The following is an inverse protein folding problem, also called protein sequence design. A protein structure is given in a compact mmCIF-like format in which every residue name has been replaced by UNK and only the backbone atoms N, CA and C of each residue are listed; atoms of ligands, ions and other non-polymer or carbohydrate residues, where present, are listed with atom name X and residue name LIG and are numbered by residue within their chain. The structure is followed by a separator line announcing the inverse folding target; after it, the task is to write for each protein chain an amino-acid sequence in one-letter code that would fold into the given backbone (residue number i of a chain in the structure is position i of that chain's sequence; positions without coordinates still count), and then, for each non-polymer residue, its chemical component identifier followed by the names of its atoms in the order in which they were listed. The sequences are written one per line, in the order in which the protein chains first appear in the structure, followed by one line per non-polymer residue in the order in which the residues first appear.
data_IF_952343342901
#
_entry.id   IF_952343342901
#
_cell.length_a   1.000
_cell.length_b   1.000
_cell.length_c   1.000
_cell.angle_alpha   90.00
_cell.angle_beta   90.00
_cell.angle_gamma   90.00
#
_symmetry.space_group_name_H-M   'P 1'
#
loop_
_entity.id
_entity.type
_entity.pdbx_description
1 polymer ?
#
# COMPACT_ATOMS: atom_id res chain seq x y z
N UNK A 1 -17.73 18.73 16.45
CA UNK A 1 -16.64 18.15 16.48
C UNK A 1 -16.73 17.24 17.22
N UNK A 2 -16.96 17.14 18.60
CA UNK A 2 -17.11 15.85 19.09
C UNK A 2 -18.24 14.75 18.70
N UNK A 3 -19.19 14.75 18.00
CA UNK A 3 -20.20 13.63 16.97
C UNK A 3 -19.16 13.04 15.92
N UNK A 4 -18.52 13.84 15.06
CA UNK A 4 -17.85 13.31 13.96
C UNK A 4 -15.98 12.91 14.86
N UNK A 5 -15.58 12.88 15.71
CA UNK A 5 -14.50 12.28 16.76
C UNK A 5 -15.13 10.97 17.40
N UNK A 6 -16.43 11.56 17.81
CA UNK A 6 -17.05 9.89 18.56
C UNK A 6 -17.31 8.96 17.09
N UNK A 7 -18.17 8.93 15.94
CA UNK A 7 -18.61 8.60 15.06
C UNK A 7 -17.37 7.85 13.77
N UNK A 8 -16.81 9.05 13.35
CA UNK A 8 -15.79 8.64 12.12
C UNK A 8 -14.58 8.48 12.77
N UNK A 9 -14.02 9.20 13.92
CA UNK A 9 -12.80 8.22 14.30
C UNK A 9 -13.01 7.53 15.37
N UNK A 10 -13.79 7.26 16.13
CA UNK A 10 -13.31 6.26 17.40
C UNK A 10 -14.14 4.99 16.64
N UNK A 11 -15.49 4.95 16.49
CA UNK A 11 -16.46 4.12 15.92
C UNK A 11 -15.87 3.25 15.31
N UNK A 12 -15.66 3.90 13.68
CA UNK A 12 -15.41 3.48 12.93
C UNK A 12 -14.26 2.54 12.66
N UNK A 13 -13.07 3.30 13.16
CA UNK A 13 -11.68 2.59 13.87
C UNK A 13 -11.82 1.46 14.45
N UNK A 14 -12.74 1.53 15.74
CA UNK A 14 -12.83 0.22 16.43
C UNK A 14 -13.54 -0.98 16.09
N UNK A 15 -14.67 -0.71 15.28
CA UNK A 15 -15.87 -1.29 14.13
C UNK A 15 -14.38 -2.15 13.28
N UNK A 16 -13.88 -1.18 13.05
CA UNK A 16 -12.18 -1.70 11.80
C UNK A 16 -11.81 -3.25 12.08
N UNK A 17 -10.85 -2.49 13.00
CA UNK A 17 -10.28 -3.39 14.38
C UNK A 17 -11.07 -5.01 14.90
N UNK A 18 -11.70 -4.31 15.24
CA UNK A 18 -12.58 -5.42 16.06
C UNK A 18 -13.50 -6.55 14.88
N UNK A 19 -13.63 -5.97 13.24
CA UNK A 19 -14.37 -6.81 12.90
C UNK A 19 -12.97 -7.59 11.63
N UNK A 20 -11.87 -7.04 11.72
CA UNK A 20 -10.60 -7.77 11.15
C UNK A 20 -9.99 -8.30 12.06
N UNK A 21 -10.13 -8.24 13.50
CA UNK A 21 -9.74 -9.44 14.33
C UNK A 21 -10.77 -10.80 14.21
N UNK A 22 -12.01 -10.77 14.20
CA UNK A 22 -13.02 -11.93 14.36
C UNK A 22 -12.77 -12.75 12.52
N UNK A 23 -12.69 -12.08 11.58
CA UNK A 23 -12.51 -12.41 10.60
C UNK A 23 -11.37 -12.81 10.21
N UNK A 24 -10.30 -12.32 11.03
CA UNK A 24 -8.68 -12.70 11.00
C UNK A 24 -8.87 -14.29 11.42
N UNK A 25 -9.38 -13.99 12.89
CA UNK A 25 -9.11 -15.32 13.76
C UNK A 25 -10.07 -16.79 13.09
N UNK A 26 -11.15 -16.14 11.89
CA UNK A 26 -12.34 -16.91 11.76
C UNK A 26 -11.53 -17.46 10.55
N UNK A 27 -11.01 -17.45 9.60
CA UNK A 27 -10.04 -17.18 8.80
C UNK A 27 -8.78 -18.22 8.69
N UNK A 28 -8.06 -17.80 10.05
CA UNK A 28 -6.88 -19.11 10.67
C UNK A 28 -7.66 -19.94 11.27
N UNK A 29 -8.69 -20.14 12.17
CA UNK A 29 -9.68 -21.30 12.26
C UNK A 29 -9.43 -22.04 10.97
N UNK A 30 -10.69 -21.75 10.10
CA UNK A 30 -10.98 -22.28 9.05
C UNK A 30 -9.34 -23.17 8.40
N UNK A 31 -8.79 -22.35 8.05
CA UNK A 31 -7.21 -21.99 7.32
C UNK A 31 -6.55 -23.41 8.23
N UNK A 32 -6.52 -23.55 9.78
CA UNK A 32 -5.42 -24.54 10.69
C UNK A 32 -6.45 -25.95 11.23
N UNK A 33 -7.57 -25.77 11.23
CA UNK A 33 -8.60 -26.68 12.00
C UNK A 33 -9.16 -27.39 10.82
N UNK A 34 -9.10 -27.30 10.04
CA UNK A 34 -8.69 -28.24 8.27
C UNK A 34 -7.84 -28.54 8.03
N UNK A 35 -7.74 -29.76 8.66
CA UNK A 35 -5.77 -30.78 8.26
C UNK A 35 -6.41 -31.21 6.87
N UNK A 36 -6.50 -30.33 5.84
CA UNK A 36 -7.44 -30.66 4.60
C UNK A 36 -5.86 -31.03 3.66
N UNK A 37 -5.52 -32.51 3.85
CA UNK A 37 -4.04 -32.56 2.77
C UNK A 37 -4.82 -32.65 1.32
N UNK A 38 -5.89 -32.53 1.33
CA UNK A 38 -6.77 -31.96 -0.47
C UNK A 38 -6.73 -30.77 -0.71
N UNK A 39 -6.21 -29.78 -0.18
CA UNK A 39 -5.76 -28.64 -0.44
C UNK A 39 -4.82 -28.16 -0.81
N UNK A 40 -3.45 -29.24 -0.90
CA UNK A 40 -2.32 -29.03 -1.14
C UNK A 40 -2.15 -29.60 -2.83
N UNK A 41 -3.60 -29.92 -3.63
CA UNK A 41 -3.67 -30.32 -5.16
C UNK A 41 -3.72 -28.85 -6.08
N UNK A 42 -3.76 -27.76 -5.24
CA UNK A 42 -4.31 -26.66 -6.12
C UNK A 42 -2.97 -25.57 -5.69
N UNK A 43 -1.66 -25.73 -5.90
CA UNK A 43 -0.99 -24.24 -6.16
C UNK A 43 -1.67 -23.50 -6.89
N UNK A 44 -2.60 -23.63 -7.65
CA UNK A 44 -3.27 -22.51 -8.41
C UNK A 44 -4.42 -21.74 -7.43
N UNK A 45 -5.21 -22.67 -6.52
CA UNK A 45 -6.39 -21.43 -5.86
C UNK A 45 -5.97 -20.73 -4.36
N UNK A 46 -4.96 -21.11 -4.32
CA UNK A 46 -4.71 -19.86 -3.36
C UNK A 46 -4.72 -19.09 -3.41
N UNK A 47 -3.78 -18.14 -4.19
CA UNK A 47 -4.04 -16.68 -4.58
C UNK A 47 -5.53 -16.27 -4.97
N UNK A 48 -6.33 -16.95 -4.90
CA UNK A 48 -7.90 -16.05 -4.96
C UNK A 48 -7.95 -16.36 -3.68
N UNK A 49 -7.78 -17.12 -2.55
CA UNK A 49 -8.25 -16.93 -1.26
C UNK A 49 -8.10 -15.62 -0.58
N UNK A 50 -6.67 -14.95 -0.90
CA UNK A 50 -6.21 -13.97 -0.21
C UNK A 50 -7.22 -13.01 -0.86
N UNK A 51 -7.15 -13.22 -2.40
CA UNK A 51 -8.17 -12.01 -2.47
C UNK A 51 -9.76 -11.86 -1.85
N UNK A 52 -10.32 -13.22 -1.81
CA UNK A 52 -11.50 -13.44 -1.19
C UNK A 52 -11.40 -12.60 -0.24
N UNK A 53 -10.67 -12.95 1.33
CA UNK A 53 -10.11 -12.82 2.52
C UNK A 53 -10.21 -11.56 2.36
N UNK A 54 -9.97 -10.83 1.67
CA UNK A 54 -9.37 -9.23 1.53
C UNK A 54 -10.91 -8.45 1.44
N UNK A 55 -11.80 -9.18 0.53
CA UNK A 55 -12.85 -8.28 0.33
C UNK A 55 -13.65 -8.57 0.73
N UNK A 56 -13.44 -9.90 1.44
CA UNK A 56 -14.68 -10.59 2.42
C UNK A 56 -14.35 -9.74 3.79
N UNK A 57 -13.56 -9.69 4.62
CA UNK A 57 -13.04 -8.48 5.65
C UNK A 57 -13.65 -6.72 5.25
N UNK A 58 -13.32 -6.50 4.09
CA UNK A 58 -13.72 -5.31 3.19
C UNK A 58 -14.91 -5.11 3.68
N UNK A 59 -15.53 -6.15 3.00
CA UNK A 59 -17.09 -5.85 2.70
C UNK A 59 -18.13 -5.87 3.76
N UNK A 60 -17.68 -7.13 4.83
CA UNK A 60 -18.35 -7.12 5.88
C UNK A 60 -18.11 -5.97 6.89
N UNK A 61 -17.28 -5.32 7.03
CA UNK A 61 -16.52 -3.82 7.88
C UNK A 61 -17.32 -2.96 7.01
N UNK A 62 -17.18 -2.40 6.01
CA UNK A 62 -18.19 -1.47 5.46
C UNK A 62 -19.76 -1.30 6.09
N UNK A 63 -20.42 -2.83 5.22
CA UNK A 63 -21.83 -3.00 6.13
C UNK A 63 -22.01 -2.50 7.41
N UNK A 64 -20.88 -2.37 8.30
CA UNK A 64 -20.85 -2.15 9.96
C UNK A 64 -20.25 -1.08 9.76
N UNK A 65 -20.76 -0.28 8.66
CA UNK A 65 -19.57 1.40 8.80
C UNK A 65 -18.39 1.55 9.04
N UNK A 66 -18.00 0.33 9.15
CA UNK A 66 -16.33 0.68 9.64
C UNK A 66 -14.94 0.85 8.59
N UNK A 67 -14.26 1.28 8.65
CA UNK A 67 -13.05 1.00 8.02
C UNK A 67 -12.63 0.03 7.75
N UNK A 68 -13.37 -0.57 6.17
CA UNK A 68 -12.33 -1.91 5.53
C UNK A 68 -11.08 -2.11 5.59
N UNK A 69 -10.45 -0.56 5.09
CA UNK A 69 -8.58 -1.02 5.05
C UNK A 69 -7.85 -1.09 6.42
N UNK A 70 -8.54 -0.83 7.04
CA UNK A 70 -8.18 -1.10 8.66
C UNK A 70 -8.60 -2.63 9.15
N UNK A 71 -9.56 -3.07 8.73
CA UNK A 71 -10.08 -4.60 9.08
C UNK A 71 -9.28 -5.27 7.97
N UNK A 72 -9.11 -5.29 6.76
CA UNK A 72 -8.20 -6.03 5.83
C UNK A 72 -6.85 -6.01 6.31
N UNK A 73 -6.06 -4.88 7.24
CA UNK A 73 -4.95 -5.21 7.58
C UNK A 73 -4.60 -5.76 9.09
N UNK A 74 -5.77 -5.62 9.94
CA UNK A 74 -5.74 -6.25 10.73
C UNK A 74 -6.35 -7.63 10.89
N UNK A 75 -6.87 -8.06 9.67
CA UNK A 75 -7.28 -9.68 9.44
C UNK A 75 -5.47 -10.14 9.17
N UNK A 76 -4.91 -9.76 7.90
CA UNK A 76 -3.93 -9.87 7.76
C UNK A 76 -2.84 -10.12 8.90
N UNK A 77 -2.53 -9.18 9.70
CA UNK A 77 -1.81 -9.46 10.79
C UNK A 77 -2.50 -10.74 11.82
N UNK A 78 -3.93 -10.39 11.78
CA UNK A 78 -4.07 -11.64 13.06
C UNK A 78 -3.91 -13.30 12.13
N UNK A 79 -4.27 -13.34 11.19
CA UNK A 79 -3.64 -14.24 10.34
C UNK A 79 -2.12 -15.24 10.57
N UNK A 80 -1.17 -13.89 9.86
CA UNK A 80 0.10 -14.03 10.03
C UNK A 80 0.57 -14.40 11.34
N UNK A 81 -0.28 -14.18 12.28
CA UNK A 81 -0.06 -14.41 13.51
C UNK A 81 -0.43 -15.81 14.37
N UNK A 82 -1.27 -16.12 13.51
CA UNK A 82 -1.64 -17.56 13.93
C UNK A 82 -0.65 -18.88 13.50
N UNK A 83 -0.06 -18.18 11.93
CA UNK A 83 0.80 -18.91 11.67
C UNK A 83 1.80 -18.92 11.82
N UNK A 84 2.31 -19.97 12.89
CA UNK A 84 3.72 -20.01 13.80
C UNK A 84 4.44 -21.49 13.06
N UNK A 85 4.18 -21.86 11.62
CA UNK A 85 5.07 -22.48 11.23
C UNK A 85 4.07 -23.16 9.67
N UNK A 86 5.17 -23.36 8.34
CA UNK A 86 4.86 -23.74 7.12
C UNK A 86 4.16 -22.97 6.08
N UNK A 87 5.18 -22.31 5.41
CA UNK A 87 4.86 -21.94 3.73
C UNK A 87 3.64 -22.06 3.05
N UNK A 88 2.58 -21.89 3.40
CA UNK A 88 1.28 -21.52 3.06
C UNK A 88 1.54 -20.08 2.28
N UNK A 89 1.95 -19.04 2.89
CA UNK A 89 2.42 -18.13 2.81
C UNK A 89 3.04 -17.17 1.07
N UNK A 90 4.08 -18.36 0.64
CA UNK A 90 4.85 -17.93 -0.23
C UNK A 90 3.91 -18.03 -1.74
N UNK A 91 2.93 -18.77 -1.85
CA UNK A 91 2.22 -18.29 -3.00
C UNK A 91 0.60 -17.44 -2.65
N UNK A 92 0.86 -17.17 -1.25
CA UNK A 92 -0.15 -16.50 -1.39
C UNK A 92 -0.02 -14.31 -1.68
N UNK A 93 1.36 -14.42 -1.33
CA UNK A 93 2.28 -13.26 -0.95
C UNK A 93 2.77 -13.09 -2.24
N UNK A 94 3.18 -14.27 -3.59
CA UNK A 94 3.40 -14.01 -4.75
C UNK A 94 2.38 -13.77 -5.48
N UNK A 95 1.01 -14.07 -5.22
CA UNK A 95 -0.44 -14.34 -5.83
C UNK A 95 -0.38 -12.53 -6.02
N UNK A 96 -1.05 -12.10 -4.68
CA UNK A 96 -0.94 -10.59 -4.35
C UNK A 96 0.37 -9.99 -4.71
N UNK A 97 1.39 -10.10 -4.75
CA UNK A 97 2.92 -9.27 -5.38
C UNK A 97 2.45 -9.28 -7.13
N UNK A 98 1.76 -10.48 -7.98
CA UNK A 98 1.78 -10.52 -9.18
C UNK A 98 0.30 -9.51 -9.70
N UNK A 99 -0.74 -9.04 -9.08
CA UNK A 99 -1.84 -8.82 -8.69
C UNK A 99 -1.46 -7.34 -9.07
N UNK A 100 -0.54 -6.89 -7.74
CA UNK A 100 0.26 -5.45 -7.49
C UNK A 100 0.82 -5.08 -8.63
N UNK A 101 1.89 -5.93 -9.22
CA UNK A 101 2.57 -5.66 -10.44
C UNK A 101 1.38 -5.37 -11.73
N UNK A 102 0.53 -6.35 -11.88
CA UNK A 102 -0.62 -6.15 -12.78
C UNK A 102 -0.93 -4.91 -12.76
N UNK A 103 -1.59 -4.41 -12.05
CA UNK A 103 -2.54 -2.91 -11.70
C UNK A 103 -1.49 -2.29 -11.44
N UNK A 104 -0.18 -1.77 -11.24
CA UNK A 104 0.83 -1.35 -11.19
C UNK A 104 0.67 -0.56 -12.47
N UNK A 105 1.22 -1.94 -13.65
CA UNK A 105 1.67 -1.61 -14.81
C UNK A 105 0.49 -1.14 -15.74
N UNK A 106 -1.34 -1.49 -15.44
CA UNK A 106 -2.31 -0.84 -16.05
C UNK A 106 -2.36 0.82 -15.48
N UNK A 107 -1.92 0.70 -14.16
CA UNK A 107 -2.08 2.34 -13.92
C UNK A 107 -1.46 3.20 -14.55
N UNK A 108 -0.01 2.64 -14.67
CA UNK A 108 1.53 3.37 -15.19
C UNK A 108 0.81 3.83 -16.41
N UNK A 109 0.17 2.69 -17.42
CA UNK A 109 -0.62 2.72 -18.79
C UNK A 109 -1.64 3.60 -18.63
N UNK A 110 -2.30 3.88 -17.98
CA UNK A 110 -3.56 4.70 -18.07
C UNK A 110 -2.91 5.91 -17.86
N UNK A 111 -2.03 6.26 -17.00
CA UNK A 111 -1.13 7.23 -16.42
C UNK A 111 -0.64 8.05 -17.35
N UNK A 112 -0.06 7.34 -18.14
CA UNK A 112 0.49 7.68 -20.14
C UNK A 112 -0.32 8.53 -20.53
N UNK A 113 -1.59 7.36 -20.25
CA UNK A 113 -2.52 7.77 -21.71
C UNK A 113 -3.29 9.60 -21.25
N UNK A 114 -3.39 9.34 -19.84
CA UNK A 114 -3.90 10.86 -19.29
C UNK A 114 -3.04 11.62 -19.68
N UNK A 115 -2.11 11.89 -19.09
CA UNK A 115 -0.73 12.65 -19.50
C UNK A 115 -0.69 12.85 -21.38
N UNK A 116 -0.54 11.84 -22.41
CA UNK A 116 -0.24 12.00 -23.63
C UNK A 116 -1.45 12.91 -24.48
N UNK A 117 -3.58 12.64 -23.59
CA UNK A 117 -3.82 13.28 -24.14
C UNK A 117 -4.28 14.59 -23.33
N UNK A 118 -2.97 14.72 -22.94
CA UNK A 118 -3.52 16.81 -22.18
C UNK A 118 -4.02 16.60 -20.38
N UNK A 119 -4.29 15.49 -20.29
CA UNK A 119 -4.88 15.54 -19.12
C UNK A 119 -4.09 16.70 -17.85
N UNK A 120 -2.56 17.09 -18.21
CA UNK A 120 -1.93 17.88 -17.18
C UNK A 120 -2.40 19.30 -17.88
N UNK A 121 -3.32 19.24 -18.66
CA UNK A 121 -3.50 20.67 -19.28
C UNK A 121 -4.12 21.53 -18.07
N UNK A 122 -4.82 21.10 -17.44
CA UNK A 122 -5.38 22.32 -16.28
C UNK A 122 -4.69 22.37 -14.60
N UNK A 123 -3.32 21.65 -15.06
CA UNK A 123 -2.46 21.79 -13.86
C UNK A 123 -2.16 23.47 -13.82
N UNK A 124 -2.11 23.70 -12.65
CA UNK A 124 -1.82 25.00 -12.30
C UNK A 124 -0.35 25.10 -11.82
N UNK A 125 0.47 25.93 -11.71
CA UNK A 125 2.19 25.92 -11.28
C UNK A 125 1.76 26.19 -9.48
N UNK A 126 0.91 26.26 -8.82
CA UNK A 126 0.42 26.06 -7.48
C UNK A 126 0.77 25.04 -7.29
N UNK A 127 -0.65 24.22 -8.14
CA UNK A 127 -0.59 22.28 -8.19
C UNK A 127 0.48 22.02 -8.47
N UNK A 128 1.57 22.27 -9.23
CA UNK A 128 2.63 21.82 -9.80
C UNK A 128 3.78 21.99 -8.82
N UNK A 129 3.37 23.02 -7.50
CA UNK A 129 4.56 23.08 -6.50
C UNK A 129 3.57 22.36 -5.49
N UNK A 130 2.86 22.23 -5.45
CA UNK A 130 2.48 21.25 -3.83
C UNK A 130 2.72 19.40 -4.56
N UNK A 131 2.81 19.27 -5.46
CA UNK A 131 3.55 18.28 -6.06
C UNK A 131 4.70 17.67 -5.82
N UNK A 132 5.47 18.63 -6.24
CA UNK A 132 6.98 18.90 -5.88
C UNK A 132 7.17 18.80 -4.31
N UNK A 133 6.32 19.60 -3.38
CA UNK A 133 6.50 19.20 -1.91
C UNK A 133 6.41 18.22 -1.20
N UNK A 134 5.13 17.98 -1.77
CA UNK A 134 4.29 16.20 -1.43
C UNK A 134 5.60 15.42 -1.46
N UNK A 135 6.52 14.91 -2.96
CA UNK A 135 7.19 14.44 -3.01
C UNK A 135 8.28 14.28 -2.52
N UNK A 136 9.27 15.89 -2.61
CA UNK A 136 10.81 16.08 -2.35
C UNK A 136 10.38 16.35 -0.31
N UNK A 137 9.82 16.60 0.10
CA UNK A 137 9.56 17.12 1.70
C UNK A 137 8.74 16.08 2.06
N UNK A 138 7.18 16.49 1.82
CA UNK A 138 6.63 15.84 2.60
C UNK A 138 6.41 13.91 2.73
N UNK A 139 7.31 13.33 2.06
CA UNK A 139 7.53 11.88 1.46
C UNK A 139 8.99 11.70 2.85
N UNK A 140 10.09 12.13 2.43
CA UNK A 140 11.19 11.96 3.02
C UNK A 140 10.79 11.99 4.88
N UNK A 141 10.56 13.39 4.56
CA UNK A 141 10.04 13.57 6.35
C UNK A 141 8.84 12.35 6.72
N UNK A 142 7.94 12.12 6.41
CA UNK A 142 7.16 11.11 6.81
C UNK A 142 7.54 9.76 7.13
N UNK A 143 8.34 9.24 5.74
CA UNK A 143 9.15 8.04 6.24
C UNK A 143 10.24 8.07 7.03
N UNK A 144 11.03 9.42 7.26
CA UNK A 144 11.78 9.66 8.84
C UNK A 144 11.47 9.28 10.21
N UNK A 145 10.39 10.19 10.02
CA UNK A 145 9.15 9.90 11.27
C UNK A 145 8.92 9.24 11.50
N UNK A 146 8.21 8.45 10.77
CA UNK A 146 7.41 6.96 10.81
C UNK A 146 8.28 5.95 12.00
N UNK A 147 9.97 5.95 11.42
CA UNK A 147 10.99 4.99 11.89
C UNK A 147 11.52 6.00 13.26
N UNK A 148 11.33 7.11 13.56
CA UNK A 148 11.94 7.49 15.04
C UNK A 148 11.72 6.65 15.99
N UNK A 149 11.44 5.76 16.10
CA UNK A 149 10.90 4.98 17.11
C UNK A 149 11.73 3.13 16.84
N UNK A 150 11.76 2.72 15.50
CA UNK A 150 12.06 1.70 14.87
C UNK A 150 13.34 1.07 15.12
N UNK A 151 13.65 -0.22 15.17
CA UNK A 151 15.38 -0.21 15.96
C UNK A 151 16.10 -0.40 14.35
N UNK A 152 15.85 -0.03 13.27
CA UNK A 152 16.61 0.06 12.10
C UNK A 152 17.61 0.92 12.27
N UNK A 153 18.53 0.78 11.30
CA UNK A 153 20.02 1.99 11.54
C UNK A 153 19.67 2.86 10.63
N UNK A 154 20.22 4.28 10.67
CA UNK A 154 20.37 4.93 10.07
C UNK A 154 20.25 4.93 8.51
N UNK A 155 21.17 4.21 8.45
CA UNK A 155 21.30 4.42 6.98
C UNK A 155 20.09 3.37 6.02
N UNK A 156 19.54 2.52 6.94
CA UNK A 156 18.38 1.00 6.34
C UNK A 156 17.24 2.00 6.40
N UNK A 157 16.83 2.69 7.88
CA UNK A 157 15.74 3.83 7.74
C UNK A 157 16.11 4.69 6.43
N UNK A 158 17.04 5.58 6.11
CA UNK A 158 16.70 6.33 4.62
C UNK A 158 16.28 5.50 3.67
N UNK A 159 16.67 4.23 3.09
CA UNK A 159 16.30 3.09 2.38
C UNK A 159 14.70 2.85 2.53
N UNK A 160 14.52 2.44 3.48
CA UNK A 160 12.92 2.04 3.75
C UNK A 160 11.78 3.32 3.72
N UNK A 161 12.66 4.65 3.91
CA UNK A 161 11.89 5.92 3.49
C UNK A 161 11.83 6.50 2.67
N UNK A 162 12.58 5.79 1.60
CA UNK A 162 12.59 6.27 0.07
C UNK A 162 11.51 5.86 -0.44
N UNK A 163 11.73 4.22 -0.55
CA UNK A 163 11.19 3.45 -1.01
C UNK A 163 9.99 2.84 -0.48
N UNK A 164 9.18 3.65 0.44
CA UNK A 164 7.76 3.40 0.32
C UNK A 164 6.53 3.39 -0.93
N UNK A 165 6.10 2.42 -0.62
CA UNK A 165 5.38 1.69 -1.90
C UNK A 165 4.52 2.96 -2.39
N UNK A 166 3.82 2.53 -4.42
CA UNK A 166 4.07 3.44 -5.19
C UNK A 166 2.64 4.16 -4.43
N UNK A 167 2.47 5.89 -5.09
CA UNK A 167 1.31 6.08 -4.85
C UNK A 167 0.13 5.80 -5.32
N UNK A 168 -0.24 4.74 -5.56
CA UNK A 168 -1.64 3.93 -6.06
C UNK A 168 -2.93 4.57 -5.44
N UNK A 169 -2.70 4.05 -4.26
CA UNK A 169 -3.77 4.89 -3.12
C UNK A 169 -4.18 6.20 -3.54
N UNK A 170 -3.14 6.72 -3.80
CA UNK A 170 -3.81 8.43 -4.13
C UNK A 170 -4.84 8.84 -5.07
N UNK A 171 -4.68 8.05 -6.26
CA UNK A 171 -5.53 7.53 -7.28
C UNK A 171 -7.16 7.12 -6.69
N UNK A 172 -7.52 6.11 -5.51
CA UNK A 172 -8.67 5.48 -5.49
C UNK A 172 -8.81 6.87 -4.00
N UNK A 173 -7.82 7.40 -3.10
CA UNK A 173 -8.67 8.19 -2.21
C UNK A 173 -8.91 10.01 -3.44
N UNK A 174 -8.56 9.90 -4.32
CA UNK A 174 -9.62 11.00 -5.39
C UNK A 174 -10.32 10.94 -6.00
N UNK A 175 -10.64 9.62 -6.73
CA UNK A 175 -12.21 9.33 -7.21
C UNK A 175 -12.71 9.04 -5.76
N UNK A 176 -12.29 8.46 -4.17
CA UNK A 176 -13.57 8.34 -3.97
C UNK A 176 -13.71 9.71 -3.19
N UNK A 177 -13.10 10.36 -3.40
CA UNK A 177 -12.88 12.44 -2.13
C UNK A 177 -14.45 12.75 -3.66
N UNK A 178 -13.81 12.80 -4.79
CA UNK A 178 -14.44 13.53 -6.13
C UNK A 178 -15.95 13.03 -6.08
N UNK A 179 -16.23 11.67 -5.44
CA UNK A 179 -17.48 11.06 -5.55
C UNK A 179 -18.46 10.90 -4.48
N UNK A 180 -17.91 11.80 -3.17
CA UNK A 180 -18.41 11.77 -2.22
C UNK A 180 -18.20 13.46 -1.28
N UNK A 181 -17.50 14.54 -1.96
CA UNK A 181 -17.65 15.72 -2.17
C UNK A 181 -17.30 16.26 -3.22
N UNK A 182 -17.76 17.66 -3.34
CA UNK A 182 -17.70 18.92 -3.62
C UNK A 182 -16.24 19.79 -3.17
N UNK A 183 -15.37 19.96 -3.89
CA UNK A 183 -14.15 20.52 -3.10
C UNK A 183 -14.25 21.97 -3.64
N UNK A 184 -15.33 22.60 -4.71
CA UNK A 184 -15.23 24.17 -4.97
C UNK A 184 -14.13 24.28 -6.21
N UNK A 185 -13.50 23.44 -6.33
CA UNK A 185 -11.82 23.29 -7.39
C UNK A 185 -12.69 22.30 -8.60
N UNK A 186 -12.26 22.73 -9.71
CA UNK A 186 -12.83 21.68 -10.91
C UNK A 186 -12.01 20.02 -10.37
N UNK A 187 -12.86 18.79 -11.00
CA UNK A 187 -12.16 18.17 -10.43
C UNK A 187 -10.98 17.33 -11.39
N UNK A 188 -10.53 17.87 -12.93
CA UNK A 188 -9.82 18.20 -13.77
C UNK A 188 -8.75 18.48 -13.09
N UNK A 189 -8.40 19.82 -12.21
CA UNK A 189 -7.43 20.10 -11.51
C UNK A 189 -6.22 19.42 -10.62
N UNK A 190 -7.70 18.65 -9.84
CA UNK A 190 -7.06 17.91 -8.93
C UNK A 190 -6.65 16.47 -9.55
N UNK A 191 -7.48 16.14 -10.53
CA UNK A 191 -6.60 14.63 -11.21
C UNK A 191 -5.37 14.82 -11.85
N UNK A 192 -5.20 16.53 -12.77
CA UNK A 192 -3.79 16.85 -13.03
C UNK A 192 -2.86 16.81 -11.66
N UNK A 193 -3.20 17.80 -10.66
CA UNK A 193 -2.12 17.49 -9.79
C UNK A 193 -1.88 15.88 -9.07
N UNK A 194 -2.65 15.40 -9.06
CA UNK A 194 -2.35 13.94 -8.46
C UNK A 194 -1.83 13.04 -9.43
N UNK A 195 -2.05 13.16 -10.93
CA UNK A 195 -1.33 12.55 -11.88
C UNK A 195 0.15 12.97 -11.73
N UNK A 196 0.19 14.40 -12.13
CA UNK A 196 1.66 15.06 -11.95
C UNK A 196 2.30 14.95 -10.78
N UNK A 197 1.77 14.65 -9.57
CA UNK A 197 2.29 14.12 -8.36
C UNK A 197 3.05 12.07 -8.09
N UNK A 198 2.06 11.87 -8.66
CA UNK A 198 2.14 10.38 -9.42
C UNK A 198 3.52 9.97 -10.43
N UNK A 199 3.24 10.65 -11.83
CA UNK A 199 4.18 11.32 -12.91
C UNK A 199 6.10 10.78 -11.79
N UNK A 200 5.91 12.24 -11.10
CA UNK A 200 6.78 12.79 -10.80
C UNK A 200 7.92 11.57 -9.60
N UNK A 201 6.91 10.98 -8.46
CA UNK A 201 7.46 10.22 -7.78
C UNK A 201 7.78 8.56 -8.64
N UNK A 202 7.27 8.33 -9.70
CA UNK A 202 7.35 7.18 -10.63
C UNK A 202 8.82 7.24 -11.43
N UNK A 203 8.64 8.50 -12.24
CA UNK A 203 10.18 9.31 -12.52
C UNK A 203 11.29 9.50 -11.51
N UNK A 204 10.93 9.80 -10.78
CA UNK A 204 12.22 9.77 -9.25
C UNK A 204 12.48 8.43 -8.90
N UNK A 205 11.66 7.97 -8.43
CA UNK A 205 11.51 6.04 -7.95
C UNK A 205 12.73 5.61 -9.78
N UNK A 206 12.27 5.51 -10.53
CA UNK A 206 12.90 4.62 -11.33
C UNK A 206 14.28 5.38 -11.66
N UNK A 207 14.90 6.53 -11.37
CA UNK A 207 15.62 7.18 -12.15
C UNK A 207 16.77 6.83 -10.65
N UNK A 208 16.29 7.01 -9.44
CA UNK A 208 16.87 6.64 -7.88
C UNK A 208 17.11 5.13 -7.83
N UNK A 209 16.66 4.37 -8.35
CA UNK A 209 16.89 2.49 -7.60
C UNK A 209 17.35 1.66 -9.15
N UNK A 210 18.22 2.67 -9.70
CA UNK A 210 19.72 2.06 -10.63
C UNK A 210 20.82 2.20 -10.16
N UNK A 211 21.04 3.63 -9.31
CA UNK A 211 22.15 4.13 -8.40
C UNK A 211 21.88 3.54 -6.68
N UNK A 212 20.92 3.28 -6.83
CA UNK A 212 21.13 2.60 -5.31
C UNK A 212 21.27 1.42 -4.98
N UNK A 213 20.97 0.35 -6.19
CA UNK A 213 20.84 -0.92 -6.24
C UNK A 213 22.54 -0.66 -6.32
N UNK A 214 22.92 -0.14 -7.15
CA UNK A 214 24.85 -0.65 -7.46
C UNK A 214 25.42 -0.40 -6.26
N UNK A 215 24.80 0.91 -5.05
CA UNK A 215 25.55 1.34 -4.24
C UNK A 215 25.38 -0.19 -2.87
N UNK A 216 24.60 -0.41 -3.18
CA UNK A 216 24.14 -1.56 -2.02
C UNK A 216 25.10 -2.87 -2.28
N UNK A 217 25.12 -3.48 -3.54
CA UNK A 217 25.97 -4.25 -4.07
C UNK A 217 27.14 -3.99 -3.49
N UNK A 218 28.11 -3.05 -3.88
CA UNK A 218 29.00 -2.54 -4.05
C UNK A 218 29.49 -2.84 -2.00
N UNK A 219 28.52 -2.35 -1.48
CA UNK A 219 29.03 -2.29 0.46
C UNK A 219 28.60 -3.90 0.72
N UNK A 220 28.10 -4.69 0.01
CA UNK A 220 28.46 -6.22 0.30
C UNK A 220 29.19 -7.20 0.38
N UNK A 221 29.74 -6.71 -1.28
CA UNK A 221 31.15 -7.03 -1.60
C UNK A 221 32.67 -6.89 -0.95
N UNK A 222 32.16 -5.40 -0.21
CA UNK A 222 33.38 -5.02 0.36
C UNK A 222 33.23 -5.81 2.06
N UNK A 223 32.08 -6.34 2.43
CA UNK A 223 31.86 -6.75 3.47
C UNK A 223 31.98 -8.11 3.64
N UNK A 224 32.31 -9.21 2.62
CA UNK A 224 32.67 -10.09 1.83
C UNK A 224 34.05 -10.54 1.83
N UNK A 225 34.48 -9.39 1.14
CA UNK A 225 35.82 -9.78 1.01
C UNK A 225 36.67 -9.24 2.72
N UNK A 226 35.95 -8.40 3.33
CA UNK A 226 36.65 -8.33 5.25
C UNK A 226 36.42 -9.42 5.59
N UNK A 227 35.60 -10.57 5.73
CA UNK A 227 35.65 -11.61 6.39
C UNK A 227 36.47 -12.92 5.61
N UNK A 228 37.18 -12.69 4.66
CA UNK A 228 38.35 -13.26 4.08
C UNK A 228 39.44 -13.70 4.49
N UNK A 229 39.71 -12.16 5.41
CA UNK A 229 41.14 -11.87 5.64
C UNK A 229 41.45 -12.41 7.14
#
# INVERSE_FOLDING_TARGET
VGEWALTDVLYRIVAGVVCGLLIGRLLGRLFFHSRAEELRLAEHRDGFVALAATFLAYGVTELVSGYGFIAVFVTACTVRRVEHGHGYNNVLHGFVEQLERLFTAWLLLLLGGFVATGGLAPLTWRGAAVGLALVLVIRPLSGWLSQLRGPAGPRERRIISLFGIRGIGSLFYLAYALGHADFGVPPEELWAVTAFTVMLSVVLHGITATPAMNRLDGLRERVTARGRS
#
